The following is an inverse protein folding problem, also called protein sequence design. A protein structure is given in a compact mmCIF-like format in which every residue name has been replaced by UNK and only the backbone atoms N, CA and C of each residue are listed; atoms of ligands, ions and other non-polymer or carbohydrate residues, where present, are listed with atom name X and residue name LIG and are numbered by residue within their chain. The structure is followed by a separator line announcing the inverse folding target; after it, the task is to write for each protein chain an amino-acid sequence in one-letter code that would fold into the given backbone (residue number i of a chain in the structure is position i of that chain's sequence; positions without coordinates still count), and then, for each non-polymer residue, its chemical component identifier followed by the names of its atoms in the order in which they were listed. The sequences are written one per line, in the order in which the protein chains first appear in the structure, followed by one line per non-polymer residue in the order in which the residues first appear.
data_IF_112079578063
#
_entry.id   IF_112079578063
#
_cell.length_a   1.000
_cell.length_b   1.000
_cell.length_c   1.000
_cell.angle_alpha   90.00
_cell.angle_beta   90.00
_cell.angle_gamma   90.00
#
_symmetry.space_group_name_H-M   'P 1'
#
loop_
_entity.id
_entity.type
_entity.pdbx_description
1 polymer ?
#
# COMPACT_ATOMS: atom_id res chain seq x y z
N UNK A 1 -23.13 -4.87 -37.56
CA UNK A 1 -22.75 -3.55 -38.09
C UNK A 1 -23.90 -2.49 -37.54
N UNK A 2 -25.02 -2.87 -36.60
CA UNK A 2 -25.73 -2.25 -36.08
C UNK A 2 -26.29 -1.68 -34.98
N UNK A 3 -24.92 -1.65 -34.01
CA UNK A 3 -25.11 -1.16 -32.75
C UNK A 3 -25.31 0.25 -32.31
N UNK A 4 -24.49 1.29 -33.04
CA UNK A 4 -24.39 2.67 -33.07
C UNK A 4 -25.75 3.29 -33.30
N UNK A 5 -26.69 2.77 -34.15
CA UNK A 5 -27.44 3.33 -34.46
C UNK A 5 -29.12 2.90 -33.32
N UNK A 6 -28.83 1.97 -32.66
CA UNK A 6 -29.70 1.67 -31.55
C UNK A 6 -29.51 2.67 -30.36
N UNK A 7 -28.26 3.32 -30.15
CA UNK A 7 -28.47 4.37 -29.01
C UNK A 7 -28.94 5.65 -29.43
N UNK A 8 -29.26 5.71 -30.79
CA UNK A 8 -30.13 7.25 -31.16
C UNK A 8 -31.69 6.34 -31.74
N UNK A 9 -32.04 5.73 -31.35
CA UNK A 9 -33.39 4.89 -31.19
C UNK A 9 -33.59 4.81 -33.09
N UNK A 10 -32.60 3.99 -33.61
CA UNK A 10 -32.65 3.27 -35.11
C UNK A 10 -32.81 4.29 -35.96
N UNK A 11 -32.74 5.60 -35.56
CA UNK A 11 -32.24 7.12 -36.49
C UNK A 11 -31.15 7.29 -37.42
N UNK A 12 -31.49 7.01 -38.58
CA UNK A 12 -30.07 7.23 -39.72
C UNK A 12 -29.84 8.76 -39.61
N UNK A 13 -28.73 9.30 -39.85
CA UNK A 13 -28.32 10.93 -39.35
C UNK A 13 -28.04 11.33 -38.28
N UNK A 14 -27.44 12.94 -38.06
CA UNK A 14 -27.24 13.15 -37.12
C UNK A 14 -27.49 14.66 -37.53
N UNK A 15 -28.53 15.04 -36.74
CA UNK A 15 -29.43 16.81 -36.66
C UNK A 15 -28.41 17.39 -35.96
N UNK A 16 -28.43 18.49 -36.15
CA UNK A 16 -27.39 19.58 -35.64
C UNK A 16 -27.90 19.48 -34.38
N UNK A 17 -27.11 20.08 -33.23
CA UNK A 17 -27.83 20.61 -32.22
C UNK A 17 -28.73 21.68 -31.82
N UNK A 18 -30.05 21.56 -31.40
CA UNK A 18 -31.28 22.78 -31.28
C UNK A 18 -30.01 23.94 -30.62
N UNK A 19 -30.27 24.86 -31.42
CA UNK A 19 -29.51 26.27 -30.62
C UNK A 19 -30.55 26.65 -29.73
N UNK A 20 -30.38 26.80 -28.46
CA UNK A 20 -31.19 27.18 -26.81
C UNK A 20 -31.46 28.97 -27.13
N UNK A 21 -32.75 29.40 -27.10
CA UNK A 21 -33.33 30.20 -26.96
C UNK A 21 -33.07 31.58 -25.68
N UNK A 22 -33.18 30.94 -24.90
CA UNK A 22 -33.07 31.23 -23.29
C UNK A 22 -32.29 30.00 -22.60
N UNK A 23 -31.62 30.89 -21.30
CA UNK A 23 -31.00 29.77 -20.65
C UNK A 23 -32.23 28.61 -20.05
N UNK A 24 -31.66 27.54 -19.59
CA UNK A 24 -32.75 26.83 -18.97
C UNK A 24 -32.88 27.08 -17.08
N UNK A 25 -33.90 27.05 -16.92
CA UNK A 25 -33.86 26.84 -15.57
C UNK A 25 -33.15 25.92 -14.77
N UNK A 26 -32.25 26.44 -13.73
CA UNK A 26 -31.60 25.07 -12.84
C UNK A 26 -32.59 25.11 -11.45
N UNK A 27 -32.70 23.46 -11.42
CA UNK A 27 -33.30 23.19 -9.91
C UNK A 27 -32.65 23.45 -8.37
N UNK A 28 -33.45 23.90 -7.84
CA UNK A 28 -32.73 24.10 -6.07
C UNK A 28 -31.94 22.90 -6.04
N UNK A 29 -31.88 21.61 -6.26
CA UNK A 29 -30.63 20.55 -6.32
C UNK A 29 -29.34 20.90 -7.46
N UNK A 30 -29.48 21.19 -8.25
CA UNK A 30 -28.70 21.64 -9.20
C UNK A 30 -27.80 23.16 -9.61
N UNK A 31 -28.58 23.66 -8.74
CA UNK A 31 -28.18 25.46 -7.63
C UNK A 31 -26.91 24.88 -6.58
N UNK A 32 -27.14 23.43 -5.79
CA UNK A 32 -26.62 23.42 -4.65
C UNK A 32 -25.46 22.55 -4.91
N UNK A 33 -26.03 21.66 -6.31
CA UNK A 33 -24.55 20.82 -7.22
C UNK A 33 -23.80 21.61 -7.30
N UNK A 34 -24.17 22.30 -8.69
CA UNK A 34 -22.99 23.65 -8.83
C UNK A 34 -22.06 24.54 -7.95
N UNK A 35 -22.58 24.46 -6.66
CA UNK A 35 -22.49 25.05 -5.80
C UNK A 35 -21.10 24.29 -5.03
N UNK A 36 -21.64 23.24 -4.88
CA UNK A 36 -20.73 22.05 -4.44
C UNK A 36 -19.69 21.64 -5.46
N UNK A 37 -19.52 21.79 -6.64
CA UNK A 37 -18.50 21.83 -8.14
C UNK A 37 -17.95 23.07 -8.15
N UNK A 38 -18.57 24.04 -7.76
CA UNK A 38 -17.78 25.20 -7.30
C UNK A 38 -16.86 25.19 -6.41
N UNK A 39 -16.02 24.21 -6.00
CA UNK A 39 -14.87 24.24 -4.93
C UNK A 39 -13.78 25.28 -5.34
N UNK A 40 -13.41 26.43 -4.75
CA UNK A 40 -12.36 27.36 -5.43
C UNK A 40 -11.07 26.28 -4.73
N UNK A 41 -9.70 27.17 -4.62
CA UNK A 41 -8.79 27.05 -3.94
C UNK A 41 -9.33 26.38 -2.33
N UNK A 42 -8.77 24.98 -2.10
CA UNK A 42 -8.59 24.85 -1.03
C UNK A 42 -7.62 25.51 0.33
N UNK A 43 -6.83 25.95 0.13
CA UNK A 43 -5.97 27.51 1.17
C UNK A 43 -6.63 28.26 0.09
N UNK A 44 -6.78 29.36 1.09
CA UNK A 44 -7.40 30.74 0.30
C UNK A 44 -6.20 32.00 0.52
N UNK A 45 -4.89 31.25 0.89
CA UNK A 45 -3.48 31.56 0.26
C UNK A 45 -2.61 31.09 -0.63
N UNK A 46 -3.10 30.26 -0.97
CA UNK A 46 -2.79 29.65 -2.11
C UNK A 46 -3.11 30.04 -3.82
N UNK A 47 -3.50 31.28 -3.74
CA UNK A 47 -4.80 31.77 -4.80
C UNK A 47 -3.88 32.26 -5.77
N UNK A 48 -3.50 32.16 -6.97
CA UNK A 48 -2.81 33.11 -7.63
C UNK A 48 -3.47 34.16 -8.00
N UNK A 49 -2.42 35.16 -8.29
CA UNK A 49 -2.65 36.82 -7.94
C UNK A 49 -3.57 36.79 -9.52
N UNK A 50 -4.89 37.59 -9.61
CA UNK A 50 -6.17 37.76 -10.43
C UNK A 50 -6.77 36.62 -10.87
N UNK A 51 -6.58 35.73 -9.78
CA UNK A 51 -7.96 34.68 -10.03
C UNK A 51 -8.49 34.49 -8.69
N UNK A 52 -9.62 34.89 -9.05
CA UNK A 52 -10.80 34.52 -8.16
C UNK A 52 -11.00 33.80 -7.09
N UNK A 53 -10.75 33.88 -5.78
CA UNK A 53 -11.05 32.76 -4.64
C UNK A 53 -12.31 31.13 -5.33
N UNK A 54 -13.36 31.83 -5.49
CA UNK A 54 -14.48 31.62 -5.77
C UNK A 54 -14.95 31.69 -7.51
N UNK A 55 -15.35 30.71 -8.22
CA UNK A 55 -15.78 31.07 -9.06
C UNK A 55 -17.24 31.88 -9.46
N UNK A 56 -17.81 32.66 -9.50
CA UNK A 56 -19.33 32.96 -9.34
C UNK A 56 -20.01 32.04 -10.08
N UNK A 57 -21.10 31.73 -9.61
CA UNK A 57 -22.37 31.10 -10.50
C UNK A 57 -23.22 31.93 -11.55
N UNK A 58 -22.60 31.74 -12.99
CA UNK A 58 -23.58 32.70 -13.67
C UNK A 58 -24.97 33.09 -13.08
N UNK A 59 -25.83 34.19 -13.33
CA UNK A 59 -26.76 34.16 -13.23
C UNK A 59 -27.74 34.08 -14.45
N UNK A 60 -28.65 33.47 -15.11
CA UNK A 60 -29.79 33.50 -15.62
C UNK A 60 -30.33 34.75 -16.47
N UNK A 61 -29.97 35.45 -17.30
CA UNK A 61 -30.47 36.65 -17.78
C UNK A 61 -31.99 36.48 -18.44
N UNK A 62 -33.03 37.05 -17.46
CA UNK A 62 -34.63 36.71 -17.63
C UNK A 62 -35.00 37.51 -19.33
N UNK A 63 -36.11 36.73 -20.02
CA UNK A 63 -36.05 36.93 -21.48
C UNK A 63 -36.77 38.53 -21.62
N UNK A 64 -37.48 39.11 -20.29
CA UNK A 64 -38.04 40.56 -19.93
C UNK A 64 -36.68 41.21 -20.39
N UNK A 65 -35.18 40.91 -19.63
CA UNK A 65 -34.23 41.78 -19.79
C UNK A 65 -33.99 41.80 -21.13
N UNK A 66 -33.58 41.26 -21.85
CA UNK A 66 -33.28 40.52 -23.50
C UNK A 66 -34.25 41.40 -24.20
N UNK A 67 -35.86 41.37 -24.35
CA UNK A 67 -36.81 41.88 -24.61
C UNK A 67 -36.76 43.70 -24.35
N UNK A 68 -36.28 43.72 -23.47
CA UNK A 68 -36.15 45.58 -23.60
C UNK A 68 -34.99 46.10 -24.11
N UNK A 69 -33.89 45.03 -23.98
CA UNK A 69 -32.55 45.51 -24.86
C UNK A 69 -32.16 45.13 -25.79
N UNK A 70 -33.24 44.18 -26.78
CA UNK A 70 -33.17 44.62 -27.95
C UNK A 70 -34.24 44.51 -28.59
N UNK A 71 -35.40 44.48 -28.20
CA UNK A 71 -36.64 45.11 -28.83
C UNK A 71 -37.13 46.45 -28.77
N UNK A 72 -36.61 47.48 -28.60
CA UNK A 72 -36.44 49.11 -28.30
C UNK A 72 -37.34 49.25 -29.87
N UNK A 73 -38.65 49.88 -29.28
CA UNK A 73 -39.30 50.51 -30.66
C UNK A 73 -38.57 51.68 -30.96
N UNK A 74 -38.05 51.84 -32.28
CA UNK A 74 -37.41 53.01 -32.82
C UNK A 74 -38.21 54.12 -32.21
N UNK A 75 -37.27 55.23 -32.01
CA UNK A 75 -37.87 56.89 -31.84
C UNK A 75 -38.52 56.80 -33.62
N UNK A 76 -39.42 57.66 -33.52
CA UNK A 76 -40.20 58.53 -35.22
C UNK A 76 -39.46 58.93 -35.90
N UNK A 77 -39.10 58.29 -36.74
CA UNK A 77 -38.56 58.89 -37.92
C UNK A 77 -38.93 59.15 -39.27
N UNK A 78 -38.75 60.33 -39.63
CA UNK A 78 -40.46 60.83 -40.65
C UNK A 78 -39.61 60.47 -42.30
N UNK A 79 -38.20 59.53 -42.19
CA UNK A 79 -37.71 59.47 -43.52
C UNK A 79 -37.76 57.64 -43.51
N UNK A 80 -37.94 57.09 -42.50
CA UNK A 80 -37.87 55.57 -42.93
C UNK A 80 -39.05 54.87 -43.56
N UNK A 81 -38.70 54.44 -44.98
CA UNK A 81 -39.88 53.49 -45.63
C UNK A 81 -40.63 52.33 -45.15
N UNK A 82 -41.57 52.79 -45.04
CA UNK A 82 -42.87 52.04 -44.51
C UNK A 82 -42.68 50.61 -44.42
N UNK A 83 -42.26 49.89 -45.24
CA UNK A 83 -42.09 48.34 -45.52
C UNK A 83 -40.67 48.21 -44.56
N UNK A 84 -39.59 49.13 -44.03
CA UNK A 84 -38.80 48.80 -43.18
C UNK A 84 -39.57 49.10 -41.67
N UNK A 85 -40.47 49.86 -41.57
CA UNK A 85 -41.19 49.45 -40.34
C UNK A 85 -41.47 48.63 -40.01
N UNK A 86 -42.40 47.99 -40.84
CA UNK A 86 -43.30 46.76 -40.85
C UNK A 86 -42.37 45.92 -40.32
N UNK A 87 -40.81 45.25 -41.63
CA UNK A 87 -40.39 44.21 -41.04
C UNK A 87 -40.16 44.17 -39.64
N UNK A 88 -39.30 45.66 -39.03
CA UNK A 88 -39.30 45.44 -37.74
C UNK A 88 -39.92 45.23 -36.90
N UNK A 89 -41.37 45.33 -36.95
CA UNK A 89 -42.52 45.29 -36.09
C UNK A 89 -42.72 43.85 -35.68
N UNK A 90 -42.62 43.57 -37.68
CA UNK A 90 -42.35 41.77 -37.88
C UNK A 90 -41.37 41.22 -36.68
N UNK A 91 -40.42 41.03 -36.94
CA UNK A 91 -39.13 40.83 -36.14
C UNK A 91 -39.30 40.59 -34.55
N UNK A 92 -39.45 41.92 -33.99
CA UNK A 92 -39.87 42.66 -32.40
C UNK A 92 -40.70 41.10 -32.09
N UNK A 93 -42.12 41.33 -33.02
CA UNK A 93 -43.31 40.54 -32.35
C UNK A 93 -42.50 39.21 -32.46
N UNK A 94 -42.23 38.69 -33.81
CA UNK A 94 -41.60 37.17 -33.52
C UNK A 94 -40.75 36.79 -32.46
N UNK A 95 -39.42 37.95 -32.30
CA UNK A 95 -38.58 37.35 -31.24
C UNK A 95 -39.13 37.48 -29.63
N UNK A 96 -39.96 38.73 -29.54
CA UNK A 96 -40.77 39.04 -28.34
C UNK A 96 -41.36 37.43 -27.91
N UNK A 97 -42.14 37.03 -28.59
CA UNK A 97 -43.37 36.20 -28.58
C UNK A 97 -42.29 34.49 -28.52
N UNK A 98 -41.25 34.42 -29.25
CA UNK A 98 -40.54 33.44 -28.85
C UNK A 98 -39.69 33.43 -27.29
N UNK A 99 -38.93 34.88 -26.95
CA UNK A 99 -38.36 34.62 -25.90
C UNK A 99 -39.79 33.66 -24.64
N UNK A 100 -40.91 34.83 -24.93
CA UNK A 100 -41.83 34.43 -23.51
C UNK A 100 -42.21 33.21 -23.65
N UNK A 101 -42.56 32.61 -24.94
CA UNK A 101 -43.14 30.83 -25.08
C UNK A 101 -41.84 29.82 -24.37
N UNK A 102 -40.91 30.37 -24.61
CA UNK A 102 -39.51 29.51 -24.68
C UNK A 102 -39.37 29.68 -23.04
N UNK A 103 -39.40 30.61 -22.04
CA UNK A 103 -38.93 30.85 -20.96
C UNK A 103 -40.58 30.36 -20.49
N UNK A 104 -41.52 29.94 -20.77
CA UNK A 104 -43.13 29.56 -20.08
C UNK A 104 -42.52 27.78 -20.06
N UNK A 105 -42.20 27.34 -21.62
CA UNK A 105 -41.90 25.96 -21.40
C UNK A 105 -40.77 26.10 -20.73
N UNK A 106 -39.62 26.33 -20.35
CA UNK A 106 -38.40 25.94 -19.90
C UNK A 106 -38.88 26.06 -18.19
N UNK A 107 -39.88 26.81 -18.18
CA UNK A 107 -40.42 26.96 -16.32
C UNK A 107 -41.13 25.40 -16.64
N UNK A 108 -41.96 25.34 -17.02
CA UNK A 108 -42.86 24.25 -16.86
C UNK A 108 -42.16 22.83 -17.14
N UNK A 109 -40.95 22.94 -17.98
CA UNK A 109 -39.90 21.61 -17.72
C UNK A 109 -39.07 21.63 -16.42
N UNK A 110 -38.77 22.76 -15.71
CA UNK A 110 -38.13 23.01 -14.85
C UNK A 110 -39.42 22.43 -13.35
N UNK A 111 -40.52 22.59 -13.16
CA UNK A 111 -41.75 22.41 -12.73
C UNK A 111 -42.09 20.80 -12.77
N UNK A 112 -41.45 20.25 -13.78
CA UNK A 112 -41.95 18.69 -14.44
C UNK A 112 -40.34 18.05 -13.76
N UNK A 113 -39.51 18.26 -13.56
CA UNK A 113 -37.99 17.85 -13.44
C UNK A 113 -38.41 17.92 -11.68
N UNK A 114 -38.41 19.40 -11.02
CA UNK A 114 -39.24 18.77 -9.45
C UNK A 114 -40.16 17.81 -8.83
N UNK A 115 -40.92 17.97 -9.74
CA UNK A 115 -41.85 16.91 -8.68
C UNK A 115 -41.30 15.29 -9.38
N UNK A 116 -40.65 15.22 -10.47
CA UNK A 116 -40.11 13.76 -10.69
C UNK A 116 -38.93 13.61 -9.70
N UNK A 117 -38.38 14.48 -9.36
CA UNK A 117 -36.96 13.99 -8.10
C UNK A 117 -38.09 14.08 -7.36
N UNK A 118 -39.14 14.57 -6.54
CA UNK A 118 -39.85 14.38 -5.08
C UNK A 118 -40.40 13.07 -5.15
N UNK A 119 -40.86 12.71 -6.32
CA UNK A 119 -41.85 11.31 -6.57
C UNK A 119 -40.52 10.37 -6.58
N UNK A 120 -39.56 10.26 -7.41
CA UNK A 120 -38.49 9.37 -6.76
C UNK A 120 -37.89 9.45 -5.43
N UNK A 121 -38.12 10.30 -5.00
CA UNK A 121 -37.51 10.49 -3.53
C UNK A 121 -38.60 10.03 -2.57
N UNK A 122 -39.61 10.36 -2.87
CA UNK A 122 -40.99 9.39 -2.06
C UNK A 122 -41.46 7.64 -2.00
N UNK A 123 -40.80 7.82 -3.81
CA UNK A 123 -40.51 6.39 -3.74
C UNK A 123 -39.26 5.21 -3.49
N UNK A 124 -38.30 6.02 -3.39
CA UNK A 124 -37.05 5.48 -2.71
C UNK A 124 -37.25 5.53 -0.95
N UNK A 125 -38.11 6.38 -0.46
CA UNK A 125 -38.48 6.05 1.12
C UNK A 125 -39.37 4.90 1.69
N UNK A 126 -40.48 4.77 0.49
CA UNK A 126 -41.44 4.02 0.49
C UNK A 126 -40.67 2.54 0.27
N UNK A 127 -39.70 2.10 -0.90
CA UNK A 127 -39.68 1.33 -0.82
C UNK A 127 -38.49 0.50 0.27
N UNK A 128 -37.90 1.67 0.44
CA UNK A 128 -36.82 1.63 1.82
C UNK A 128 -37.78 1.00 3.24
N UNK A 129 -39.14 1.33 2.95
CA UNK A 129 -40.04 1.10 4.72
C UNK A 129 -40.61 -0.03 3.65
N UNK A 130 -41.01 -0.49 2.86
CA UNK A 130 -41.55 -2.10 2.20
C UNK A 130 -39.94 -3.17 2.56
N UNK A 131 -39.02 -2.67 2.59
CA UNK A 131 -37.85 -3.34 2.44
C UNK A 131 -37.28 -3.37 4.18
N UNK A 132 -38.24 -2.59 5.24
CA UNK A 132 -37.78 -3.22 6.88
C UNK A 132 -38.17 -4.56 6.48
N UNK A 133 -37.47 -5.12 7.41
CA UNK A 133 -37.63 -6.84 7.64
C UNK A 133 -38.62 -6.87 8.66
N UNK A 134 -39.91 -7.49 8.41
CA UNK A 134 -41.06 -7.85 9.01
C UNK A 134 -40.76 -8.14 10.32
N UNK A 135 -41.34 -7.80 11.21
CA UNK A 135 -41.26 -8.07 12.75
C UNK A 135 -41.05 -9.92 12.92
N UNK A 136 -42.17 -10.74 12.10
CA UNK A 136 -41.82 -11.61 12.23
C UNK A 136 -40.98 -12.61 11.48
N UNK A 137 -40.29 -11.72 10.55
CA UNK A 137 -39.62 -12.50 9.95
C UNK A 137 -38.31 -12.17 11.05
N UNK A 138 -38.13 -11.11 11.28
CA UNK A 138 -37.16 -10.57 12.65
C UNK A 138 -36.75 -11.71 13.68
N UNK A 139 -37.87 -11.93 14.06
CA UNK A 139 -38.33 -13.01 14.84
C UNK A 139 -38.13 -14.36 14.82
N UNK A 140 -38.30 -14.95 13.46
CA UNK A 140 -37.37 -16.17 13.11
C UNK A 140 -36.48 -16.49 12.23
N UNK A 141 -35.37 -15.51 11.92
CA UNK A 141 -33.96 -15.24 11.85
C UNK A 141 -33.20 -15.77 12.99
N UNK A 142 -32.15 -16.20 12.80
CA UNK A 142 -31.17 -16.09 13.78
C UNK A 142 -30.75 -15.16 13.92
N UNK A 143 -30.07 -14.85 14.98
CA UNK A 143 -30.02 -13.09 16.05
C UNK A 143 -28.26 -13.47 15.55
N UNK A 144 -27.43 -12.76 15.16
CA UNK A 144 -26.03 -12.56 15.24
C UNK A 144 -25.57 -11.27 15.78
N UNK A 145 -26.79 -10.19 16.26
CA UNK A 145 -26.76 -9.37 16.34
C UNK A 145 -25.62 -8.93 17.52
N UNK A 146 -25.22 -9.82 18.70
CA UNK A 146 -24.44 -9.78 19.69
C UNK A 146 -22.72 -9.90 18.95
N UNK A 147 -22.60 -10.23 18.17
CA UNK A 147 -21.07 -10.64 17.56
C UNK A 147 -20.68 -9.06 16.55
N UNK A 148 -22.07 -9.06 15.94
CA UNK A 148 -21.46 -7.83 15.11
C UNK A 148 -22.09 -6.53 15.70
N UNK A 149 -22.46 -6.20 16.70
CA UNK A 149 -22.69 -4.97 16.93
C UNK A 149 -21.85 -4.93 18.93
N UNK A 150 -21.76 -5.68 19.18
CA UNK A 150 -21.09 -5.81 20.69
C UNK A 150 -19.45 -6.19 20.71
N UNK A 151 -19.47 -6.03 19.50
CA UNK A 151 -17.88 -6.81 19.46
C UNK A 151 -16.98 -5.85 18.15
N UNK A 152 -16.13 -4.79 18.48
CA UNK A 152 -15.59 -4.60 17.05
C UNK A 152 -14.51 -5.65 16.33
N UNK A 153 -14.42 -5.57 15.52
CA UNK A 153 -13.95 -6.57 14.17
C UNK A 153 -11.95 -6.66 14.40
N UNK A 154 -11.60 -5.81 15.26
CA UNK A 154 -10.44 -5.29 15.56
C UNK A 154 -10.47 -4.66 16.94
N UNK A 155 -10.36 -5.37 17.86
CA UNK A 155 -9.31 -4.44 19.17
C UNK A 155 -8.32 -4.36 19.47
N UNK A 156 -7.94 -2.59 19.79
CA UNK A 156 -6.51 -1.83 19.94
C UNK A 156 -6.29 -2.40 21.14
N UNK A 157 -5.31 -2.53 20.94
CA UNK A 157 -3.99 -3.16 21.90
C UNK A 157 -3.81 -2.20 23.08
N UNK A 158 -3.45 -2.48 24.22
CA UNK A 158 -3.77 -1.64 25.31
C UNK A 158 -1.97 -1.00 25.33
N UNK A 159 -2.19 -0.22 26.01
CA UNK A 159 -0.38 0.20 26.21
C UNK A 159 0.50 -0.51 26.87
N UNK A 160 -0.29 -1.66 27.84
CA UNK A 160 0.71 -2.08 28.76
C UNK A 160 0.71 -3.04 27.20
N UNK A 161 0.42 -4.46 26.98
CA UNK A 161 0.54 -4.85 25.82
C UNK A 161 1.21 -4.80 24.48
N UNK A 162 1.12 -3.62 24.31
CA UNK A 162 2.55 -3.03 23.44
C UNK A 162 3.39 -2.50 24.17
N UNK A 163 4.12 -2.53 25.00
CA UNK A 163 5.14 -2.25 25.75
C UNK A 163 5.35 -3.33 25.87
N UNK A 164 4.88 -4.45 26.08
CA UNK A 164 5.43 -6.17 26.45
C UNK A 164 5.80 -6.44 25.04
N UNK A 165 5.11 -6.17 24.05
CA UNK A 165 5.53 -6.65 22.78
C UNK A 165 6.54 -5.99 22.08
N UNK A 166 6.87 -4.63 22.62
CA UNK A 166 8.23 -3.96 22.08
C UNK A 166 9.48 -4.32 22.65
N UNK A 167 8.92 -4.84 24.00
CA UNK A 167 9.93 -5.23 24.85
C UNK A 167 10.48 -6.58 24.23
N UNK A 168 9.89 -7.57 24.05
CA UNK A 168 9.83 -9.34 23.07
C UNK A 168 10.25 -8.75 21.78
N UNK A 169 10.41 -7.82 21.41
CA UNK A 169 10.85 -7.51 19.83
C UNK A 169 12.32 -7.02 20.34
N UNK A 170 12.96 -6.36 21.29
CA UNK A 170 14.54 -5.91 21.51
C UNK A 170 14.43 -7.03 22.42
N UNK A 171 13.94 -8.00 22.66
CA UNK A 171 14.53 -8.89 23.49
C UNK A 171 15.41 -9.98 22.07
N UNK A 172 14.17 -10.10 21.46
CA UNK A 172 14.87 -11.26 19.96
C UNK A 172 15.88 -10.28 19.13
N UNK A 173 15.50 -9.32 19.36
CA UNK A 173 16.68 -8.07 18.32
C UNK A 173 18.24 -8.59 18.95
N UNK A 174 18.11 -7.98 20.51
CA UNK A 174 19.74 -8.55 21.25
C UNK A 174 20.11 -9.68 20.95
N UNK A 175 18.99 -10.81 20.77
CA UNK A 175 19.78 -12.42 21.00
C UNK A 175 20.02 -12.84 19.78
N UNK A 176 19.71 -12.33 18.33
CA UNK A 176 19.96 -12.32 17.14
C UNK A 176 21.54 -11.56 17.03
N UNK A 177 21.40 -10.03 17.45
CA UNK A 177 22.69 -9.70 17.34
C UNK A 177 23.94 -10.42 18.01
N UNK A 178 23.21 -11.09 19.46
CA UNK A 178 24.68 -11.60 20.57
C UNK A 178 25.16 -13.06 19.38
N UNK A 179 23.87 -13.65 19.28
CA UNK A 179 24.68 -14.59 18.66
C UNK A 179 25.24 -14.89 17.31
N UNK A 180 25.29 -13.58 16.30
CA UNK A 180 25.95 -13.28 15.18
C UNK A 180 27.46 -12.40 15.97
N UNK A 181 27.57 -12.20 16.63
CA UNK A 181 29.01 -11.72 17.29
C UNK A 181 29.73 -12.62 17.68
N UNK A 182 28.89 -13.90 18.32
CA UNK A 182 29.63 -14.73 19.22
C UNK A 182 29.73 -15.62 18.41
N UNK A 183 29.54 -15.68 16.58
CA UNK A 183 29.68 -16.30 15.80
C UNK A 183 31.10 -15.92 15.22
N UNK A 184 30.71 -14.72 15.07
CA UNK A 184 32.34 -14.01 14.57
C UNK A 184 33.12 -14.20 15.55
N UNK A 185 33.34 -14.17 16.85
CA UNK A 185 34.35 -14.55 17.86
C UNK A 185 34.84 -15.44 17.50
N UNK A 186 33.88 -16.77 17.37
CA UNK A 186 34.59 -17.70 17.06
C UNK A 186 35.07 -17.87 15.62
N UNK A 187 34.78 -17.45 14.75
CA UNK A 187 35.42 -17.41 13.69
C UNK A 187 36.84 -16.68 13.90
N UNK A 188 36.63 -15.52 14.24
CA UNK A 188 38.28 -14.98 14.84
C UNK A 188 39.38 -15.94 15.15
N UNK A 189 38.61 -16.87 16.29
CA UNK A 189 39.58 -17.26 17.81
C UNK A 189 39.76 -18.78 16.28
N UNK A 190 39.20 -19.03 15.42
CA UNK A 190 39.74 -20.36 14.58
C UNK A 190 41.09 -19.80 13.77
N UNK A 191 40.44 -18.45 13.16
CA UNK A 191 41.79 -17.80 12.51
C UNK A 191 42.70 -17.72 12.93
N UNK A 192 42.64 -17.45 14.61
CA UNK A 192 43.69 -16.92 15.94
C UNK A 192 44.59 -17.98 15.28
N UNK A 193 43.58 -19.66 15.61
CA UNK A 193 44.57 -20.77 15.84
C UNK A 193 45.20 -21.17 15.28
N UNK A 194 44.68 -21.15 13.65
CA UNK A 194 45.11 -21.49 12.22
C UNK A 194 46.02 -20.56 12.18
N UNK A 195 46.25 -19.10 11.96
CA UNK A 195 47.23 -18.56 11.88
C UNK A 195 48.61 -18.98 12.66
N UNK A 196 48.42 -19.84 13.25
CA UNK A 196 50.11 -20.72 13.99
C UNK A 196 51.09 -21.28 12.36
N UNK A 197 49.93 -21.74 11.72
CA UNK A 197 50.31 -22.18 10.74
C UNK A 197 50.40 -21.54 9.09
N UNK A 198 50.12 -20.19 9.53
CA UNK A 198 50.66 -19.24 8.41
C UNK A 198 51.47 -19.12 7.66
N UNK A 199 52.20 -18.88 6.44
CA UNK A 199 53.40 -18.32 6.60
C UNK A 199 53.99 -17.14 6.23
N UNK A 200 54.17 -16.47 7.16
CA UNK A 200 54.46 -14.83 7.70
C UNK A 200 55.95 -14.39 7.31
N UNK A 201 56.52 -15.16 7.24
CA UNK A 201 57.97 -15.06 6.93
C UNK A 201 58.74 -15.82 6.20
N UNK A 202 59.73 -15.22 5.02
CA UNK A 202 60.66 -15.38 4.58
C UNK A 202 61.30 -17.13 4.76
N UNK A 203 61.71 -16.69 6.15
CA UNK A 203 61.96 -18.24 6.62
C UNK A 203 61.27 -19.38 6.80
N UNK A 204 59.75 -19.11 6.73
CA UNK A 204 58.96 -20.23 7.55
C UNK A 204 58.65 -20.30 6.15
N UNK A 205 58.52 -19.66 5.08
CA UNK A 205 58.40 -19.94 2.99
C UNK A 205 59.30 -21.00 3.05
N UNK A 206 60.95 -20.95 3.31
CA UNK A 206 61.65 -21.82 3.10
C UNK A 206 61.75 -23.57 3.61
N UNK A 207 61.43 -23.13 4.59
CA UNK A 207 61.00 -24.35 5.68
C UNK A 207 59.63 -25.19 5.27
N UNK A 208 58.83 -24.73 4.55
CA UNK A 208 57.44 -24.92 4.34
C UNK A 208 57.49 -25.56 2.62
N UNK A 209 58.00 -24.99 1.91
CA UNK A 209 58.94 -25.54 0.46
C UNK A 209 59.63 -26.63 0.84
N UNK A 210 60.52 -26.79 1.77
CA UNK A 210 61.71 -27.91 1.71
C UNK A 210 60.76 -28.95 2.32
N UNK A 211 59.87 -29.07 3.28
CA UNK A 211 58.84 -29.57 4.20
C UNK A 211 57.67 -30.05 3.17
N UNK A 212 57.61 -29.79 2.15
CA UNK A 212 56.33 -30.01 0.78
C UNK A 212 57.44 -30.51 -0.22
N UNK A 213 58.03 -30.33 -0.24
CA UNK A 213 58.75 -31.25 -1.23
C UNK A 213 59.49 -31.95 -1.04
N UNK A 214 60.31 -32.40 0.06
CA UNK A 214 61.33 -33.91 0.71
C UNK A 214 60.02 -34.31 1.76
N UNK A 215 58.80 -34.03 1.60
CA UNK A 215 57.53 -34.90 1.85
C UNK A 215 57.57 -35.93 0.66
N UNK A 216 57.90 -37.44 0.60
CA UNK A 216 57.27 -37.98 -0.65
C UNK A 216 56.29 -38.56 -0.64
N UNK A 217 55.31 -37.68 -0.68
CA UNK A 217 54.01 -37.90 -0.26
C UNK A 217 53.59 -36.55 -1.14
N UNK A 218 52.94 -36.58 -2.13
CA UNK A 218 52.63 -35.31 -2.90
C UNK A 218 51.35 -35.86 -2.79
N UNK A 219 50.33 -35.49 -2.52
CA UNK A 219 48.63 -36.06 -2.25
C UNK A 219 47.83 -35.64 -3.52
N UNK A 220 48.88 -34.62 -4.64
CA UNK A 220 48.27 -34.37 -5.71
C UNK A 220 48.67 -35.23 -6.99
N UNK A 221 49.73 -35.90 -7.01
CA UNK A 221 50.61 -37.29 -7.94
C UNK A 221 49.76 -38.35 -8.34
N UNK A 222 48.78 -38.15 -7.46
CA UNK A 222 47.87 -39.59 -7.45
C UNK A 222 46.51 -39.41 -7.99
N UNK A 223 46.01 -38.69 -9.22
CA UNK A 223 44.78 -38.62 -10.10
C UNK A 223 43.23 -40.07 -10.00
N UNK A 224 44.19 -41.05 -9.42
CA UNK A 224 43.54 -42.73 -9.29
C UNK A 224 43.27 -43.04 -7.88
N UNK A 225 44.20 -42.66 -6.71
CA UNK A 225 44.01 -43.46 -5.81
C UNK A 225 42.39 -42.43 -4.90
N UNK A 226 42.04 -40.94 -5.03
CA UNK A 226 40.96 -40.46 -4.83
C UNK A 226 39.53 -41.26 -5.52
N UNK A 227 39.74 -41.97 -6.52
CA UNK A 227 38.30 -42.58 -7.07
C UNK A 227 38.27 -43.52 -5.86
N UNK A 228 39.01 -44.32 -5.83
CA UNK A 228 39.03 -45.70 -5.13
C UNK A 228 38.73 -45.39 -3.45
N UNK A 229 39.12 -44.25 -2.82
CA UNK A 229 38.95 -43.98 -1.85
C UNK A 229 37.28 -43.58 -1.64
N UNK A 230 37.01 -42.73 -2.45
CA UNK A 230 35.43 -42.60 -2.42
C UNK A 230 34.35 -43.37 -2.60
N UNK A 231 34.52 -44.32 -3.90
CA UNK A 231 33.80 -45.68 -4.23
C UNK A 231 33.64 -46.64 -3.68
N UNK A 232 34.87 -46.91 -2.24
CA UNK A 232 35.07 -47.61 -1.59
C UNK A 232 33.84 -47.11 -0.24
N UNK A 233 33.87 -46.20 -0.12
CA UNK A 233 33.25 -45.46 0.86
C UNK A 233 31.98 -45.54 0.60
N UNK A 234 31.48 -45.09 -0.82
CA UNK A 234 29.90 -45.10 -1.16
C UNK A 234 29.22 -46.52 -0.95
N UNK A 235 30.55 -47.31 -1.59
CA UNK A 235 29.81 -49.10 -1.35
C UNK A 235 29.78 -50.06 -0.18
N UNK A 236 30.37 -48.89 1.10
CA UNK A 236 30.44 -49.69 2.18
C UNK A 236 29.72 -49.29 3.00
N UNK A 237 28.88 -48.05 3.06
CA UNK A 237 27.95 -47.20 3.83
C UNK A 237 26.39 -47.20 3.48
N UNK A 238 25.51 -48.22 2.45
CA UNK A 238 24.55 -48.52 2.57
C UNK A 238 23.70 -48.29 3.33
N UNK A 239 23.58 -48.24 4.67
CA UNK A 239 22.74 -48.44 5.69
C UNK A 239 22.71 -47.35 6.57
N UNK A 240 23.37 -46.11 6.25
CA UNK A 240 23.45 -44.93 7.43
C UNK A 240 23.04 -44.03 6.35
N UNK A 241 22.25 -43.18 6.48
CA UNK A 241 21.49 -41.77 6.33
C UNK A 241 23.03 -40.65 6.20
N UNK A 242 23.01 -40.80 4.73
CA UNK A 242 25.00 -39.82 4.76
C UNK A 242 24.25 -38.58 5.61
N UNK A 243 25.29 -38.20 6.78
CA UNK A 243 25.71 -37.27 7.33
C UNK A 243 27.13 -37.17 7.08
N UNK A 244 27.51 -35.88 6.55
CA UNK A 244 29.26 -35.87 6.32
C UNK A 244 29.91 -35.68 7.22
N UNK A 245 31.36 -36.55 7.14
CA UNK A 245 31.89 -37.20 8.42
C UNK A 245 32.27 -35.45 8.85
N UNK A 246 32.66 -34.13 8.16
CA UNK A 246 32.79 -32.73 8.03
C UNK A 246 31.84 -32.28 9.06
N UNK A 247 30.54 -32.91 8.84
CA UNK A 247 29.39 -32.36 9.81
C UNK A 247 29.38 -33.28 11.06
N UNK A 248 29.78 -34.32 11.06
CA UNK A 248 29.69 -34.91 12.71
C UNK A 248 31.47 -34.36 13.38
N UNK A 249 32.40 -34.17 12.49
CA UNK A 249 32.99 -33.31 13.39
C UNK A 249 32.83 -32.23 13.95
N UNK A 250 31.71 -31.68 13.36
CA UNK A 250 31.79 -30.38 13.58
C UNK A 250 30.36 -30.29 14.85
N UNK A 251 29.41 -31.83 14.58
CA UNK A 251 29.19 -31.64 15.66
C UNK A 251 29.28 -32.11 17.09
N UNK A 252 30.74 -32.73 17.03
CA UNK A 252 30.73 -33.07 18.26
C UNK A 252 31.92 -32.34 18.64
N UNK A 253 32.71 -31.52 18.03
CA UNK A 253 33.40 -29.89 18.53
C UNK A 253 32.43 -29.27 19.35
N UNK A 254 31.00 -28.51 18.50
CA UNK A 254 30.21 -27.95 19.10
C UNK A 254 29.60 -28.20 20.38
N UNK A 255 29.45 -29.98 20.28
CA UNK A 255 29.13 -30.22 21.70
C UNK A 255 29.89 -30.42 23.06
N UNK A 256 31.00 -30.39 22.41
CA UNK A 256 32.18 -30.99 23.86
C UNK A 256 32.26 -29.08 24.03
N UNK A 257 31.84 -27.78 23.04
CA UNK A 257 32.91 -26.49 23.10
C UNK A 257 33.74 -26.28 22.79
N UNK A 258 34.18 -27.00 21.47
CA UNK A 258 35.84 -27.27 21.05
C UNK A 258 35.57 -26.40 19.66
N UNK A 259 36.71 -26.15 18.99
CA UNK A 259 36.57 -25.21 17.64
C UNK A 259 36.94 -25.99 17.08
N UNK A 260 36.55 -26.04 15.32
CA UNK A 260 36.52 -27.31 14.30
C UNK A 260 38.11 -27.78 14.40
N UNK A 261 39.02 -27.20 14.75
CA UNK A 261 40.50 -27.32 14.64
C UNK A 261 40.89 -28.18 16.08
N UNK A 262 39.40 -28.89 16.68
CA UNK A 262 39.87 -29.67 18.25
C UNK A 262 40.39 -28.74 18.92
N UNK A 263 40.36 -27.48 19.49
CA UNK A 263 41.16 -27.00 20.12
C UNK A 263 39.98 -26.05 21.37
N UNK A 264 40.33 -25.27 22.38
CA UNK A 264 39.63 -24.55 23.13
C UNK A 264 39.30 -23.48 22.44
N UNK A 265 37.54 -23.87 22.76
CA UNK A 265 36.46 -23.34 22.26
C UNK A 265 36.46 -21.29 23.12
N UNK A 266 35.74 -20.31 22.60
CA UNK A 266 35.42 -19.52 23.15
C UNK A 266 34.79 -19.32 24.66
N UNK A 267 34.26 -19.90 24.87
CA UNK A 267 33.91 -20.21 26.44
C UNK A 267 34.61 -20.58 27.20
N UNK A 268 35.75 -21.47 27.12
CA UNK A 268 36.61 -22.55 27.77
C UNK A 268 37.82 -20.92 27.62
N UNK A 269 38.26 -19.63 26.36
CA UNK A 269 38.87 -19.13 26.43
C UNK A 269 38.63 -18.01 27.35
N UNK A 270 37.36 -17.55 27.16
CA UNK A 270 36.70 -16.40 28.11
C UNK A 270 36.76 -16.82 29.68
N UNK A 271 36.44 -18.10 29.70
CA UNK A 271 36.41 -18.49 31.57
C UNK A 271 38.27 -18.19 32.04
N UNK A 272 39.18 -18.71 30.98
CA UNK A 272 40.32 -18.40 31.20
C UNK A 272 40.33 -17.14 31.68
N UNK A 273 40.20 -16.11 30.58
CA UNK A 273 40.49 -14.82 30.52
C UNK A 273 40.03 -13.73 32.04
N UNK A 274 38.65 -14.38 32.01
CA UNK A 274 38.02 -14.14 33.71
C UNK A 274 38.43 -14.44 34.54
N UNK A 275 38.89 -15.23 34.83
CA UNK A 275 39.08 -16.13 35.87
C UNK A 275 38.28 -16.83 36.48
N UNK A 276 36.96 -16.97 36.38
CA UNK A 276 36.59 -17.64 36.77
C UNK A 276 36.70 -19.00 36.72
N UNK A 277 37.41 -19.54 35.67
CA UNK A 277 37.81 -20.99 35.78
C UNK A 277 38.96 -21.23 36.88
N UNK A 278 39.63 -20.16 37.03
CA UNK A 278 40.76 -20.73 38.01
C UNK A 278 39.97 -20.34 39.76
N UNK A 279 38.78 -19.62 40.28
CA UNK A 279 38.05 -19.40 40.71
C UNK A 279 37.59 -20.55 41.32
N UNK A 280 36.79 -21.37 39.63
CA UNK A 280 35.84 -22.80 40.15
C UNK A 280 37.16 -23.90 40.21
N UNK A 281 38.08 -24.08 39.91
CA UNK A 281 39.11 -25.11 40.12
C UNK A 281 39.49 -24.98 42.00
N UNK A 282 40.03 -23.62 42.32
CA UNK A 282 40.13 -23.10 43.56
C UNK A 282 38.97 -23.71 44.84
N UNK A 283 37.92 -23.25 44.11
CA UNK A 283 36.99 -23.63 45.04
C UNK A 283 36.59 -25.14 45.21
N UNK A 284 36.48 -26.01 44.29
CA UNK A 284 37.25 -27.09 44.56
C UNK A 284 37.75 -27.92 44.86
N UNK A 285 39.37 -27.43 45.28
CA UNK A 285 40.33 -28.17 46.18
C UNK A 285 40.47 -28.03 47.39
N UNK A 286 39.37 -26.97 48.15
CA UNK A 286 38.99 -27.50 49.77
C UNK A 286 38.39 -28.75 50.21
N UNK A 287 37.67 -29.04 49.36
CA UNK A 287 36.58 -30.26 49.36
C UNK A 287 37.79 -30.97 49.41
N UNK A 288 38.43 -31.74 48.54
CA UNK A 288 39.49 -33.07 48.91
C UNK A 288 40.61 -33.22 49.48
N UNK A 289 41.21 -32.13 50.13
CA UNK A 289 41.53 -31.96 51.14
C UNK A 289 41.11 -32.48 52.84
N UNK A 290 39.90 -32.65 52.75
CA UNK A 290 39.68 -33.15 53.90
C UNK A 290 39.40 -34.52 54.17
N UNK A 291 39.50 -35.21 53.20
CA UNK A 291 39.46 -37.10 54.01
C UNK A 291 40.45 -37.68 53.44
N UNK A 292 41.70 -37.06 54.23
CA UNK A 292 42.57 -37.85 54.34
C UNK A 292 43.27 -37.75 55.91
#
# INVERSE_FOLDING_TARGET
MVSRIARYGFKSGVLPKPRQIVEPFKTPAEIEHAEKENIGFRDPELIPKGVPAKVPLKERVPASFKIENSAKKAKEDKHRAEWKTLNADIRRKYFTQSLLIQEAEEKAIMERRQRQLEEDRQARIQRLERTKVSEATRLTLPTIQSFLTNQPLVTRRTPEEIALLKSKREANRKAVKLKHLTQKSNDLLELYQSSANFITTEAKLKSAIEACFNSSGSPYASGSQYISNEVQNVFSSSNAKGANVSSLNELTAATLGLTKNFLPGLGEVQGAISGETKAFLDAKQPEANKSS
#
